data_IF_657399027022
#
_entry.id   IF_657399027022
#
_cell.length_a   1.000
_cell.length_b   1.000
_cell.length_c   1.000
_cell.angle_alpha   90.00
_cell.angle_beta   90.00
_cell.angle_gamma   90.00
#
_symmetry.space_group_name_H-M   'P 1'
#
loop_
_entity.id
_entity.type
_entity.pdbx_description
1 polymer ?
#
# COMPACT_ATOMS: atom_id res chain seq x y z
N UNK A 1 -17.09 43.10 -5.54
CA UNK A 1 -15.96 42.01 -6.15
C UNK A 1 -14.99 40.54 -5.22
N UNK A 2 -15.98 39.58 -5.17
CA UNK A 2 -14.91 38.51 -4.55
C UNK A 2 -14.13 37.89 -5.31
N UNK A 3 -12.81 38.46 -5.04
CA UNK A 3 -11.23 37.54 -5.57
C UNK A 3 -11.62 36.14 -5.13
N UNK A 4 -11.54 35.53 -5.95
CA UNK A 4 -11.21 34.03 -6.30
C UNK A 4 -9.93 33.79 -5.61
N UNK A 5 -9.44 33.02 -4.67
CA UNK A 5 -8.48 32.42 -4.03
C UNK A 5 -7.49 31.69 -5.18
N UNK A 6 -6.90 32.34 -4.97
CA UNK A 6 -5.72 31.79 -6.55
C UNK A 6 -5.35 30.28 -6.23
N UNK A 7 -6.19 29.26 -6.81
CA UNK A 7 -5.74 27.88 -7.26
C UNK A 7 -4.39 27.36 -7.16
N UNK A 8 -3.28 28.09 -7.28
CA UNK A 8 -1.88 27.72 -7.31
C UNK A 8 -1.20 28.06 -6.58
N UNK A 9 -1.48 28.48 -5.50
CA UNK A 9 -1.25 28.94 -3.84
C UNK A 9 -1.26 27.12 -3.24
N UNK A 10 -2.28 26.70 -3.43
CA UNK A 10 -2.98 25.55 -2.55
C UNK A 10 -1.65 24.41 -2.64
N UNK A 11 -1.58 24.62 -4.48
CA UNK A 11 -1.15 23.01 -4.71
C UNK A 11 0.51 23.37 -3.92
N UNK A 12 1.46 23.93 -4.04
CA UNK A 12 2.58 24.59 -3.34
C UNK A 12 2.86 24.11 -2.17
N UNK A 13 1.75 24.40 -1.45
CA UNK A 13 1.70 24.17 0.20
C UNK A 13 1.53 22.64 0.07
N UNK A 14 0.58 22.01 -0.47
CA UNK A 14 0.55 21.19 -0.46
C UNK A 14 1.60 19.73 -0.62
N UNK A 15 2.24 20.47 -1.62
CA UNK A 15 3.34 19.33 -2.26
C UNK A 15 4.81 19.79 -0.86
N UNK A 16 4.94 20.77 -0.44
CA UNK A 16 5.83 21.32 0.57
C UNK A 16 5.69 19.96 1.99
N UNK A 17 4.19 20.54 2.25
CA UNK A 17 3.60 19.57 3.27
C UNK A 17 4.27 17.85 2.95
N UNK A 18 3.98 17.57 1.66
CA UNK A 18 4.28 16.28 1.58
C UNK A 18 5.67 15.48 1.25
N UNK A 19 6.72 16.44 1.06
CA UNK A 19 8.14 16.59 0.86
C UNK A 19 8.38 16.16 2.61
N UNK A 20 8.26 17.06 3.31
CA UNK A 20 8.39 17.01 4.98
C UNK A 20 7.86 16.11 5.83
N UNK A 21 7.16 14.88 4.88
CA UNK A 21 6.98 13.99 5.72
C UNK A 21 8.19 13.19 5.12
N UNK A 22 9.08 12.85 4.29
CA UNK A 22 10.05 12.36 3.47
C UNK A 22 11.10 11.72 5.17
N UNK A 23 11.21 12.34 6.08
CA UNK A 23 12.11 11.88 7.47
C UNK A 23 11.21 10.52 7.84
N UNK A 24 10.10 10.92 8.13
CA UNK A 24 8.86 9.41 8.35
C UNK A 24 8.57 8.69 8.10
N UNK A 25 9.55 8.14 6.66
CA UNK A 25 9.01 7.28 5.30
C UNK A 25 9.72 6.15 6.05
N UNK A 26 9.25 5.07 5.89
CA UNK A 26 9.55 3.82 5.82
C UNK A 26 10.66 3.41 5.78
N UNK A 27 11.57 3.83 4.78
CA UNK A 27 12.89 3.47 4.88
C UNK A 27 13.66 3.59 5.53
N UNK A 28 13.74 4.63 6.32
CA UNK A 28 14.32 5.23 7.37
C UNK A 28 13.99 4.31 8.59
N UNK A 29 13.12 3.22 8.95
CA UNK A 29 12.36 2.95 10.26
C UNK A 29 13.67 1.49 10.50
N UNK A 30 13.91 1.07 11.20
CA UNK A 30 15.34 0.33 12.11
C UNK A 30 14.75 -0.91 11.32
N UNK A 31 13.26 -1.60 11.74
CA UNK A 31 13.26 -2.39 10.95
C UNK A 31 13.64 -3.23 9.69
N UNK A 32 13.13 -1.81 9.03
CA UNK A 32 12.97 -1.17 7.41
C UNK A 32 14.64 -2.10 7.12
N UNK A 33 15.45 -1.18 7.93
CA UNK A 33 16.80 -0.85 7.86
C UNK A 33 17.41 -2.42 8.18
N UNK A 34 16.99 -3.07 9.34
CA UNK A 34 17.24 -4.41 9.98
C UNK A 34 16.74 -5.62 8.75
N UNK A 35 15.79 -5.60 7.85
CA UNK A 35 15.64 -6.17 6.98
C UNK A 35 16.71 -6.41 5.62
N UNK A 36 16.57 -5.10 5.35
CA UNK A 36 17.66 -4.83 4.59
C UNK A 36 19.06 -5.54 4.42
N UNK A 37 19.70 -5.40 5.86
CA UNK A 37 20.82 -6.19 5.91
C UNK A 37 20.78 -7.81 6.72
N UNK A 38 19.38 -8.51 6.08
CA UNK A 38 19.06 -9.44 6.95
C UNK A 38 19.09 -10.31 8.43
N UNK A 39 18.61 -9.44 9.34
CA UNK A 39 18.83 -9.26 10.71
C UNK A 39 17.29 -9.56 10.90
N UNK A 40 16.82 -9.97 10.34
CA UNK A 40 15.27 -10.27 11.18
C UNK A 40 15.40 -11.31 10.98
N UNK A 41 14.73 -12.23 12.40
CA UNK A 41 14.23 -13.57 12.51
C UNK A 41 13.15 -13.99 11.85
N UNK A 42 12.47 -15.14 11.91
CA UNK A 42 11.48 -15.48 11.28
C UNK A 42 10.16 -15.31 11.47
N UNK A 43 10.06 -15.06 12.85
CA UNK A 43 8.99 -14.80 13.36
C UNK A 43 8.51 -12.77 12.60
N UNK A 44 9.65 -12.33 12.86
CA UNK A 44 9.58 -11.12 12.19
C UNK A 44 9.66 -10.88 10.70
N UNK A 45 9.80 -11.53 9.92
CA UNK A 45 9.93 -11.74 8.83
C UNK A 45 7.80 -12.16 8.66
N UNK A 46 7.40 -13.03 8.96
CA UNK A 46 6.12 -13.37 9.28
C UNK A 46 5.41 -12.74 9.62
N UNK A 47 5.43 -11.48 10.51
CA UNK A 47 4.48 -10.69 11.08
C UNK A 47 4.79 -9.74 9.97
N UNK A 48 5.67 -9.04 9.55
CA UNK A 48 5.62 -8.32 8.34
C UNK A 48 4.92 -8.59 7.14
N UNK A 49 4.93 -10.29 6.99
CA UNK A 49 4.13 -10.56 5.50
C UNK A 49 2.89 -10.12 5.71
N UNK A 50 2.53 -10.74 7.16
CA UNK A 50 0.75 -11.19 7.79
C UNK A 50 0.39 -9.26 7.39
N UNK A 51 0.87 -8.61 8.13
CA UNK A 51 0.56 -6.96 7.46
C UNK A 51 0.66 -6.06 6.09
N UNK A 52 1.56 -7.00 5.67
CA UNK A 52 1.80 -6.18 4.35
C UNK A 52 0.85 -7.16 3.28
N UNK A 53 0.16 -8.19 3.34
CA UNK A 53 -0.81 -8.90 2.95
C UNK A 53 -1.81 -7.99 2.59
N UNK A 54 -2.23 -7.81 3.50
CA UNK A 54 -3.97 -6.64 4.41
C UNK A 54 -3.30 -5.79 3.46
N UNK A 55 -2.50 -4.87 3.77
CA UNK A 55 -2.26 -3.76 3.02
C UNK A 55 -2.18 -3.82 1.38
N UNK A 56 -2.12 -5.03 1.13
CA UNK A 56 -1.97 -5.19 -0.25
C UNK A 56 -3.26 -5.36 -0.82
N UNK A 57 -4.07 -6.22 -0.20
CA UNK A 57 -5.26 -6.49 -0.78
C UNK A 57 -5.99 -5.31 -0.78
N UNK A 58 -5.90 -4.01 -0.04
CA UNK A 58 -6.84 -2.89 0.32
C UNK A 58 -6.33 -1.94 -0.83
N UNK A 59 -5.14 -2.22 -1.60
CA UNK A 59 -4.62 -1.32 -2.34
C UNK A 59 -5.42 -1.38 -3.45
N UNK A 60 -6.21 -2.18 -4.32
CA UNK A 60 -7.04 -2.74 -5.35
C UNK A 60 -8.14 -1.83 -5.32
N UNK A 61 -8.63 -2.21 -3.63
CA UNK A 61 -10.38 -1.50 -3.73
C UNK A 61 -9.96 -0.12 -3.27
N UNK A 62 -8.83 0.65 -2.97
CA UNK A 62 -8.59 1.87 -2.80
C UNK A 62 -9.16 2.75 -4.01
N UNK A 63 -7.91 1.84 -4.92
CA UNK A 63 -7.79 2.37 -6.62
C UNK A 63 -8.92 2.36 -7.04
N UNK A 64 -9.97 1.56 -7.05
CA UNK A 64 -11.07 1.37 -7.75
C UNK A 64 -12.36 2.31 -7.29
N UNK A 65 -11.88 2.84 -5.71
CA UNK A 65 -12.62 3.80 -5.08
C UNK A 65 -12.41 5.33 -5.92
N UNK A 66 -11.06 5.66 -6.09
CA UNK A 66 -10.39 6.88 -6.49
C UNK A 66 -11.34 6.77 -8.69
N UNK A 67 -11.08 5.61 -8.81
CA UNK A 67 -11.20 5.57 -10.22
C UNK A 67 -12.60 6.08 -10.29
N UNK A 68 -13.74 5.64 -9.38
CA UNK A 68 -15.16 6.06 -9.19
C UNK A 68 -15.62 7.29 -9.36
N UNK A 69 -14.43 8.19 -9.00
CA UNK A 69 -15.04 9.58 -8.95
C UNK A 69 -13.84 10.27 -9.73
N UNK A 70 -13.25 9.73 -10.48
CA UNK A 70 -12.17 10.47 -11.63
C UNK A 70 -12.69 10.50 -13.09
N UNK A 71 -13.50 11.84 -13.42
CA UNK A 71 -14.03 11.87 -14.75
C UNK A 71 -12.58 11.68 -16.06
N UNK A 72 -11.70 11.75 -15.82
CA UNK A 72 -10.68 12.01 -16.66
C UNK A 72 -10.59 10.36 -17.55
N UNK A 73 -10.82 10.17 -18.59
CA UNK A 73 -10.22 8.40 -19.05
C UNK A 73 -9.30 8.14 -19.23
N UNK A 74 -8.04 9.02 -19.25
CA UNK A 74 -7.04 8.91 -19.73
C UNK A 74 -6.36 8.45 -18.71
N UNK A 75 -6.34 9.06 -17.34
CA UNK A 75 -6.15 9.12 -15.68
C UNK A 75 -6.57 7.60 -15.59
N UNK A 76 -8.05 7.44 -15.92
CA UNK A 76 -8.48 5.76 -15.53
C UNK A 76 -8.01 4.69 -15.76
N UNK A 77 -7.63 4.93 -17.66
CA UNK A 77 -6.74 4.06 -18.05
C UNK A 77 -5.15 3.71 -17.61
N UNK A 78 -4.81 4.63 -16.56
CA UNK A 78 -3.45 4.24 -16.00
C UNK A 78 -3.93 3.21 -14.77
N UNK A 79 -4.98 3.77 -13.84
CA UNK A 79 -5.25 3.69 -12.87
C UNK A 79 -5.87 1.78 -12.29
N UNK A 80 -6.66 1.55 -13.97
CA UNK A 80 -7.12 0.12 -14.05
C UNK A 80 -5.91 -0.50 -14.21
N UNK A 81 -5.07 -0.25 -14.75
CA UNK A 81 -3.35 -1.02 -14.77
C UNK A 81 -3.01 -1.86 -13.33
N UNK A 82 -2.85 -0.72 -12.56
CA UNK A 82 -3.13 -0.89 -10.96
C UNK A 82 -3.69 -1.86 -10.67
N UNK A 83 -5.43 -2.30 -11.07
CA UNK A 83 -5.99 -3.21 -10.03
C UNK A 83 -5.73 -4.62 -10.61
N UNK A 84 -5.31 -4.64 -12.09
CA UNK A 84 -5.11 -5.97 -12.93
C UNK A 84 -3.47 -6.43 -12.29
N UNK A 85 -2.22 -5.45 -12.06
CA UNK A 85 -1.08 -5.77 -11.62
C UNK A 85 -1.57 -6.32 -9.89
N UNK A 86 -2.19 -6.05 -9.06
CA UNK A 86 -3.08 -7.00 -7.70
C UNK A 86 -3.27 -7.96 -8.06
N UNK A 87 -4.95 -7.73 -8.46
CA UNK A 87 -5.41 -8.65 -8.44
C UNK A 87 -5.24 -9.73 -9.13
N UNK A 88 -4.90 -9.77 -10.44
CA UNK A 88 -4.64 -10.50 -11.69
C UNK A 88 -5.65 -10.59 -12.66
N UNK A 89 -5.32 -11.16 -13.72
CA UNK A 89 -6.18 -11.00 -15.14
C UNK A 89 -6.47 -12.73 -15.65
N UNK A 90 -6.81 -13.26 -16.33
CA UNK A 90 -6.58 -14.42 -17.13
C UNK A 90 -5.42 -14.29 -18.03
N UNK A 91 -4.61 -15.56 -17.43
CA UNK A 91 -2.98 -15.65 -17.33
C UNK A 91 -1.90 -15.17 -16.97
N UNK A 92 -2.12 -14.35 -15.87
CA UNK A 92 -1.48 -13.58 -15.43
C UNK A 92 -1.68 -13.39 -13.88
N UNK A 93 -1.19 -13.89 -13.04
CA UNK A 93 -1.30 -14.36 -11.17
C UNK A 93 -1.05 -12.59 -10.90
N UNK A 94 -1.59 -11.65 -10.23
CA UNK A 94 -1.07 -10.35 -9.57
C UNK A 94 -0.53 -10.49 -8.54
N UNK A 95 0.21 -9.76 -7.52
CA UNK A 95 0.68 -9.06 -6.54
C UNK A 95 0.05 -10.02 -5.45
N UNK A 96 -0.91 -10.08 -5.19
CA UNK A 96 -1.53 -10.48 -4.13
C UNK A 96 -1.52 -11.79 -4.09
N UNK A 97 -1.25 -12.75 -5.14
CA UNK A 97 -0.76 -13.84 -4.96
C UNK A 97 0.21 -13.92 -4.60
N UNK A 98 1.42 -13.23 -4.95
CA UNK A 98 2.92 -13.35 -4.79
C UNK A 98 2.38 -13.28 -3.56
N UNK A 99 1.83 -12.66 -2.62
CA UNK A 99 2.00 -12.44 -1.35
C UNK A 99 1.92 -13.40 -0.58
N UNK A 100 0.50 -13.96 -1.31
CA UNK A 100 0.30 -15.42 -0.71
C UNK A 100 1.50 -16.52 -0.91
N UNK A 101 2.20 -16.69 -1.95
CA UNK A 101 2.92 -17.27 -2.21
C UNK A 101 4.49 -17.33 -0.89
N UNK A 102 5.19 -15.64 -1.15
CA UNK A 102 5.58 -15.04 -0.21
C UNK A 102 5.40 -15.60 1.41
N UNK A 103 4.25 -15.51 1.97
CA UNK A 103 3.44 -16.46 2.99
C UNK A 103 3.92 -17.81 3.18
N UNK A 104 3.77 -18.45 2.57
CA UNK A 104 4.09 -19.61 2.53
C UNK A 104 5.46 -20.52 2.25
N UNK A 105 5.98 -19.21 1.63
CA UNK A 105 7.56 -19.47 1.51
C UNK A 105 8.15 -18.94 2.80
N UNK A 106 7.67 -18.59 3.79
CA UNK A 106 7.92 -18.24 5.41
C UNK A 106 7.79 -19.04 6.01
N UNK A 107 6.94 -19.86 5.85
CA UNK A 107 5.80 -21.20 6.90
C UNK A 107 4.37 -20.66 7.27
N UNK A 108 3.95 -19.63 6.59
CA UNK A 108 2.57 -19.05 7.00
C UNK A 108 1.29 -20.36 5.89
N UNK A 109 0.16 -20.85 6.04
CA UNK A 109 -0.59 -21.04 5.71
C UNK A 109 -1.28 -19.81 4.86
N UNK A 110 -1.84 -20.16 3.13
CA UNK A 110 -2.96 -19.10 2.96
C UNK A 110 -3.95 -18.71 3.78
N UNK A 111 -4.77 -20.08 4.28
CA UNK A 111 -5.38 -20.02 5.21
C UNK A 111 -5.81 -18.64 6.32
N UNK A 112 -4.59 -18.63 7.20
CA UNK A 112 -4.07 -17.52 7.97
C UNK A 112 -4.00 -16.28 7.71
N UNK A 113 -3.23 -16.24 5.97
CA UNK A 113 -3.30 -14.98 5.70
C UNK A 113 -4.59 -14.40 5.44
N UNK A 114 -5.82 -14.95 5.12
CA UNK A 114 -6.71 -14.77 4.10
C UNK A 114 -7.74 -14.67 5.37
N UNK A 115 -7.84 -15.35 6.54
CA UNK A 115 -8.48 -15.11 7.13
C UNK A 115 -8.34 -13.98 8.41
N UNK A 116 -6.77 -13.28 8.36
CA UNK A 116 -6.52 -12.21 9.16
C UNK A 116 -6.91 -10.98 8.38
N UNK A 117 -8.16 -10.82 8.90
CA UNK A 117 -9.45 -9.27 8.79
C UNK A 117 -9.34 -8.25 10.06
N UNK A 118 -8.16 -8.80 11.09
CA UNK A 118 -8.10 -8.28 12.00
C UNK A 118 -7.38 -6.70 11.65
N UNK A 119 -7.47 -6.21 11.01
CA UNK A 119 -6.89 -4.69 10.43
C UNK A 119 -6.73 -4.08 11.68
N UNK A 120 -6.66 -4.27 12.93
CA UNK A 120 -6.58 -3.59 14.61
C UNK A 120 -5.00 -3.61 14.53
N UNK A 121 -3.72 -3.85 14.39
CA UNK A 121 -2.84 -3.64 14.31
C UNK A 121 -2.19 -2.68 13.44
N UNK A 122 -2.61 -2.41 11.96
CA UNK A 122 -2.36 -1.72 10.68
C UNK A 122 -2.92 -0.49 10.84
N UNK A 123 -3.97 0.45 11.88
CA UNK A 123 -4.44 1.06 12.16
C UNK A 123 -3.29 2.38 12.88
N UNK A 124 -2.73 1.41 14.06
CA UNK A 124 -1.99 1.64 14.95
C UNK A 124 -0.50 2.29 14.05
N UNK A 125 -0.58 1.76 13.04
CA UNK A 125 1.02 2.34 12.02
C UNK A 125 0.66 3.14 11.05
N UNK A 126 -0.73 3.43 11.12
CA UNK A 126 -1.23 5.00 9.62
C UNK A 126 -1.57 6.24 10.71
N UNK A 127 -1.64 5.67 12.14
CA UNK A 127 -2.41 7.13 12.82
C UNK A 127 -0.90 7.74 13.44
N UNK A 128 -0.95 9.46 13.13
CA UNK A 128 0.58 10.12 13.38
C UNK A 128 0.89 9.65 15.01
#
# INVERSE_FOLDING_TARGET
MLTSPNVSDAGGDLEARLRALAPRYHINHPFQQMMARGELDRAAIQGWVQNRYYYQICIPLKDAALMAKCPDVAVRRQWVQRILDHDGYDGAEGGIEAWLRLGEAVGLSRETLQSQQSASSLLLWLLP
#
